data_IF_868106536472
#
_entry.id   IF_868106536472
#
_cell.length_a   1.000
_cell.length_b   1.000
_cell.length_c   1.000
_cell.angle_alpha   90.00
_cell.angle_beta   90.00
_cell.angle_gamma   90.00
#
_symmetry.space_group_name_H-M   'P 1'
#
loop_
_entity.id
_entity.type
_entity.pdbx_description
1 polymer ?
#
# COMPACT_ATOMS: atom_id res chain seq x y z
N UNK A 1 26.46 -61.28 -27.45
CA UNK A 1 26.68 -60.29 -26.32
C UNK A 1 25.76 -59.36 -26.12
N UNK A 2 24.67 -59.24 -25.05
CA UNK A 2 23.30 -58.27 -25.14
C UNK A 2 23.38 -57.10 -24.36
N UNK A 3 23.12 -55.82 -25.57
CA UNK A 3 23.38 -54.67 -25.33
C UNK A 3 22.10 -54.25 -24.01
N UNK A 4 22.10 -53.64 -23.22
CA UNK A 4 21.10 -53.34 -22.00
C UNK A 4 20.84 -51.68 -22.26
N UNK A 5 19.84 -51.48 -22.85
CA UNK A 5 20.20 -50.05 -23.06
C UNK A 5 18.89 -49.63 -21.82
N UNK A 6 19.42 -48.30 -20.73
CA UNK A 6 18.89 -48.32 -19.72
C UNK A 6 17.95 -47.37 -19.84
N UNK A 7 16.76 -47.39 -20.34
CA UNK A 7 15.50 -46.06 -20.41
C UNK A 7 15.73 -45.36 -18.83
N UNK A 8 16.54 -44.35 -18.40
CA UNK A 8 15.85 -43.38 -17.38
C UNK A 8 14.77 -42.75 -17.87
N UNK A 9 13.51 -43.14 -16.77
CA UNK A 9 12.44 -42.49 -16.99
C UNK A 9 12.17 -40.76 -16.86
N UNK A 10 11.78 -40.45 -17.93
CA UNK A 10 11.78 -38.94 -17.75
C UNK A 10 11.08 -38.32 -16.46
N UNK A 11 11.59 -38.26 -14.89
CA UNK A 11 10.97 -37.14 -13.88
C UNK A 11 10.36 -35.81 -14.65
N UNK A 12 9.32 -36.35 -14.41
CA UNK A 12 8.04 -35.38 -14.61
C UNK A 12 7.52 -34.74 -13.49
N UNK A 13 8.31 -33.52 -12.86
CA UNK A 13 8.10 -33.07 -11.80
C UNK A 13 6.70 -32.69 -11.85
N UNK A 14 5.65 -33.08 -10.65
CA UNK A 14 4.28 -32.55 -11.15
C UNK A 14 4.47 -31.02 -10.46
N UNK A 15 4.13 -30.75 -11.61
CA UNK A 15 4.35 -28.66 -11.74
C UNK A 15 3.06 -28.62 -10.56
N UNK A 16 1.90 -29.21 -9.94
CA UNK A 16 1.35 -29.04 -9.00
C UNK A 16 2.08 -28.86 -7.79
N UNK A 17 2.84 -30.30 -7.99
CA UNK A 17 3.58 -30.21 -5.98
C UNK A 17 4.49 -28.86 -6.06
N UNK A 18 5.30 -28.81 -6.89
CA UNK A 18 5.68 -27.34 -7.07
C UNK A 18 5.18 -25.97 -6.91
N UNK A 19 3.92 -26.34 -6.93
CA UNK A 19 2.65 -24.99 -7.10
C UNK A 19 2.02 -24.82 -5.41
N UNK A 20 2.19 -26.43 -4.90
CA UNK A 20 1.83 -26.29 -3.66
C UNK A 20 2.89 -26.44 -2.76
N UNK A 21 4.19 -26.12 -2.90
CA UNK A 21 5.34 -25.77 -1.64
C UNK A 21 4.94 -24.39 -1.86
N UNK A 22 5.10 -23.51 -3.15
CA UNK A 22 5.21 -22.11 -3.30
C UNK A 22 3.96 -21.20 -2.65
N UNK A 23 3.03 -21.84 -2.91
CA UNK A 23 1.61 -21.51 -1.63
C UNK A 23 1.41 -21.84 -0.38
N UNK A 24 2.08 -22.68 0.35
CA UNK A 24 2.94 -22.92 1.55
C UNK A 24 4.14 -21.98 2.52
N UNK A 25 4.72 -21.38 1.19
CA UNK A 25 5.57 -20.02 1.71
C UNK A 25 5.37 -18.52 2.00
N UNK A 26 3.82 -18.41 1.20
CA UNK A 26 3.24 -17.36 1.58
C UNK A 26 3.11 -16.49 2.97
N UNK A 27 4.43 -15.83 3.40
CA UNK A 27 4.33 -15.04 4.80
C UNK A 27 3.41 -14.33 5.27
N UNK A 28 2.78 -14.04 5.87
CA UNK A 28 2.15 -13.14 5.79
C UNK A 28 2.68 -11.77 5.97
N UNK A 29 2.46 -10.75 5.48
CA UNK A 29 3.33 -9.83 5.41
C UNK A 29 2.33 -9.06 6.04
N UNK A 30 2.47 -8.52 7.71
CA UNK A 30 1.65 -7.87 8.10
C UNK A 30 2.43 -6.24 7.74
N UNK A 31 0.93 -5.34 7.37
CA UNK A 31 1.25 -3.82 7.41
C UNK A 31 0.35 -3.31 9.35
N UNK A 32 1.15 -2.82 9.65
CA UNK A 32 1.00 -2.35 11.27
C UNK A 32 -0.08 -1.45 11.07
N UNK A 33 -0.78 -1.44 10.29
CA UNK A 33 -2.16 -0.06 10.75
C UNK A 33 -2.77 -0.62 11.85
N UNK A 34 -2.57 0.34 12.70
CA UNK A 34 -3.61 -0.03 14.30
C UNK A 34 -4.90 0.37 13.81
N UNK A 35 -4.91 2.10 13.21
CA UNK A 35 -6.51 2.58 12.74
C UNK A 35 -6.34 3.67 11.99
N UNK A 36 -7.48 4.19 11.06
CA UNK A 36 -7.63 5.22 10.55
C UNK A 36 -8.57 5.40 10.82
N UNK A 37 -8.35 6.76 11.05
CA UNK A 37 -9.62 8.42 11.82
C UNK A 37 -9.86 8.92 10.68
N UNK A 38 -10.77 8.86 10.20
CA UNK A 38 -11.25 9.84 8.97
C UNK A 38 -12.04 11.63 10.12
N UNK A 39 -11.13 12.71 10.11
CA UNK A 39 -11.88 13.72 10.21
C UNK A 39 -12.59 14.80 9.97
N UNK A 40 -12.64 14.54 8.28
CA UNK A 40 -13.43 15.09 7.67
C UNK A 40 -13.69 14.45 6.01
N UNK A 41 -14.43 14.95 5.68
CA UNK A 41 -14.57 14.53 4.19
C UNK A 41 -15.79 15.83 3.53
N UNK A 42 -15.32 16.34 2.39
CA UNK A 42 -15.74 17.48 1.86
C UNK A 42 -15.61 17.20 0.10
N UNK A 43 -16.46 18.14 -0.55
CA UNK A 43 -16.69 18.01 -2.36
C UNK A 43 -14.98 18.64 -2.25
N UNK A 44 -14.76 17.91 -3.29
CA UNK A 44 -13.98 18.83 -4.78
C UNK A 44 -14.14 19.88 -5.16
N UNK A 45 -14.16 21.30 -5.24
CA UNK A 45 -14.50 22.46 -5.95
C UNK A 45 -15.89 22.44 -6.17
N UNK A 46 -16.37 22.08 -5.23
CA UNK A 46 -17.66 22.39 -4.80
C UNK A 46 -18.90 21.79 -5.28
N UNK A 47 -17.98 20.10 -5.68
CA UNK A 47 -18.62 19.00 -6.55
C UNK A 47 -18.74 18.95 -8.07
N UNK A 48 -17.77 19.84 -8.65
CA UNK A 48 -17.64 19.94 -9.40
C UNK A 48 -17.71 18.41 -10.36
N UNK A 49 -17.82 18.24 -11.11
CA UNK A 49 -18.21 16.90 -12.67
C UNK A 49 -16.80 16.58 -13.25
N UNK A 50 -16.48 15.83 -13.54
CA UNK A 50 -15.19 15.23 -14.06
C UNK A 50 -15.44 14.49 -15.13
N UNK A 51 -16.02 14.82 -16.23
CA UNK A 51 -16.35 13.53 -17.61
C UNK A 51 -17.54 12.68 -16.68
N UNK A 52 -17.26 11.36 -17.25
CA UNK A 52 -17.85 10.35 -16.92
C UNK A 52 -18.08 9.62 -15.71
N UNK A 53 -16.85 10.29 -14.90
CA UNK A 53 -16.66 10.04 -13.30
C UNK A 53 -16.88 10.23 -12.40
N UNK A 54 -17.62 11.48 -12.80
CA UNK A 54 -18.53 12.30 -11.81
C UNK A 54 -17.96 13.20 -10.89
N UNK A 55 -18.10 13.87 -9.32
CA UNK A 55 -17.56 14.41 -8.72
C UNK A 55 -16.88 13.92 -7.59
N UNK A 56 -15.93 14.64 -6.82
CA UNK A 56 -14.77 14.21 -6.06
C UNK A 56 -14.77 14.53 -4.53
N UNK A 57 -14.74 13.70 -3.63
CA UNK A 57 -14.54 13.91 -2.34
C UNK A 57 -13.28 14.11 -1.96
N UNK A 58 -12.91 14.93 -1.27
CA UNK A 58 -11.56 14.81 -0.20
C UNK A 58 -11.80 14.35 1.08
N UNK A 59 -10.99 13.23 1.34
CA UNK A 59 -10.90 12.79 2.80
C UNK A 59 -9.74 13.47 3.30
N UNK A 60 -10.01 14.06 4.62
CA UNK A 60 -9.05 13.96 5.71
C UNK A 60 -8.82 13.27 6.92
N UNK A 61 -7.56 12.99 7.23
CA UNK A 61 -7.54 12.28 8.19
C UNK A 61 -6.23 12.11 9.33
N UNK A 62 -6.12 11.00 10.13
CA UNK A 62 -4.95 10.30 10.79
C UNK A 62 -5.01 8.96 10.49
N UNK A 63 -3.75 7.92 10.37
CA UNK A 63 -3.58 6.73 10.56
C UNK A 63 -2.56 6.53 11.23
N UNK A 64 -2.85 5.87 12.56
CA UNK A 64 -1.88 5.61 13.65
C UNK A 64 -1.30 3.96 12.84
N UNK A 65 -0.03 3.92 13.00
CA UNK A 65 0.45 2.41 12.92
C UNK A 65 1.35 2.21 14.42
N UNK A 66 1.87 1.20 14.38
CA UNK A 66 3.13 0.54 15.32
C UNK A 66 4.31 -0.38 14.47
N UNK A 67 5.37 0.08 14.64
CA UNK A 67 6.53 -0.32 13.91
C UNK A 67 7.17 -1.60 15.34
N UNK A 68 7.09 -2.56 14.98
CA UNK A 68 8.49 -3.50 15.82
C UNK A 68 10.13 -3.19 15.37
N UNK A 69 10.42 -2.68 16.62
CA UNK A 69 11.80 -3.02 16.33
C UNK A 69 12.83 -4.27 15.54
N UNK A 70 12.43 -5.23 16.74
CA UNK A 70 12.54 -6.69 15.56
C UNK A 70 12.79 -6.72 14.46
N UNK A 71 12.00 -6.15 13.70
CA UNK A 71 11.98 -6.34 12.04
C UNK A 71 13.32 -5.75 11.36
N UNK A 72 13.79 -6.64 10.78
CA UNK A 72 15.41 -6.54 9.91
C UNK A 72 15.27 -5.43 9.09
N UNK A 73 14.11 -4.86 8.35
CA UNK A 73 13.93 -3.41 7.87
C UNK A 73 13.77 -2.31 8.22
N UNK A 74 13.26 -2.36 9.78
CA UNK A 74 13.65 -1.20 10.65
C UNK A 74 14.64 -1.08 11.51
N UNK A 75 15.87 -1.61 11.07
CA UNK A 75 17.25 -1.79 11.46
C UNK A 75 18.18 0.04 11.22
N UNK A 76 17.55 0.62 9.78
CA UNK A 76 17.80 1.38 9.54
C UNK A 76 17.24 2.83 9.92
N UNK A 77 16.22 2.56 10.65
CA UNK A 77 15.48 4.17 11.57
C UNK A 77 16.74 4.49 12.76
N UNK A 78 17.49 5.58 12.66
CA UNK A 78 17.76 5.58 13.89
C UNK A 78 16.98 5.98 15.30
N UNK A 79 17.44 6.05 16.23
CA UNK A 79 17.29 5.72 17.59
C UNK A 79 15.59 5.27 17.82
N UNK A 80 15.37 3.92 16.76
CA UNK A 80 13.59 3.00 16.94
C UNK A 80 13.64 2.79 18.23
N UNK A 81 15.06 2.51 18.78
CA UNK A 81 15.00 1.43 20.19
C UNK A 81 15.28 2.67 21.42
N UNK A 82 15.27 3.72 20.80
CA UNK A 82 14.91 4.46 21.81
C UNK A 82 13.98 5.63 22.53
N UNK A 83 12.68 4.80 21.44
CA UNK A 83 11.64 5.96 21.32
C UNK A 83 10.77 5.75 22.29
N UNK A 84 10.66 7.10 23.35
CA UNK A 84 9.64 7.18 24.41
C UNK A 84 8.54 5.70 24.99
N UNK A 85 7.60 5.46 23.35
CA UNK A 85 6.69 5.16 23.47
C UNK A 85 6.75 3.66 22.99
N UNK A 86 7.92 3.45 23.31
CA UNK A 86 8.18 2.20 23.24
C UNK A 86 7.44 0.98 24.32
N UNK A 87 6.35 0.44 23.41
CA UNK A 87 5.78 -0.45 24.56
C UNK A 87 5.69 -2.14 23.92
N UNK A 88 6.00 -3.08 24.54
CA UNK A 88 6.13 -4.21 24.16
C UNK A 88 6.66 -4.84 22.44
N UNK A 89 7.85 -4.51 22.32
CA UNK A 89 9.14 -4.14 21.46
C UNK A 89 8.63 -3.28 19.79
N UNK A 90 7.52 -2.66 20.46
CA UNK A 90 7.05 -1.87 19.08
C UNK A 90 6.84 -0.27 19.67
N UNK A 91 7.13 0.55 18.76
CA UNK A 91 6.75 1.77 18.80
C UNK A 91 5.70 2.41 18.41
N UNK A 92 4.55 3.31 18.60
CA UNK A 92 3.54 3.26 17.92
C UNK A 92 3.95 5.00 17.00
N UNK A 93 3.37 5.27 16.44
CA UNK A 93 3.15 6.50 15.13
C UNK A 93 2.32 6.85 15.00
N UNK A 94 1.95 8.29 14.31
CA UNK A 94 0.96 8.62 13.54
C UNK A 94 1.16 9.37 12.66
N UNK A 95 0.39 9.50 11.29
CA UNK A 95 0.67 10.50 10.34
C UNK A 95 -0.19 11.27 9.71
N UNK A 96 -0.80 12.26 9.48
CA UNK A 96 -2.10 12.94 8.54
C UNK A 96 -1.91 12.38 7.01
N UNK A 97 -2.85 11.95 6.86
CA UNK A 97 -3.35 11.74 5.25
C UNK A 97 -4.20 12.52 4.56
N UNK A 98 -4.06 12.97 3.97
CA UNK A 98 -5.32 13.41 2.34
C UNK A 98 -5.85 12.61 1.25
N UNK A 99 -6.66 12.24 1.05
CA UNK A 99 -6.99 11.07 -0.02
C UNK A 99 -8.08 12.07 -0.99
N UNK A 100 -7.95 12.16 -2.34
CA UNK A 100 -8.94 12.79 -3.45
C UNK A 100 -9.47 11.42 -4.03
N UNK A 101 -10.66 11.01 -3.85
CA UNK A 101 -11.14 10.09 -4.82
C UNK A 101 -12.75 10.39 -5.48
N UNK A 102 -13.00 9.49 -6.67
CA UNK A 102 -14.96 9.78 -6.92
C UNK A 102 -15.58 9.31 -5.63
N UNK A 103 -16.69 10.04 -5.88
CA UNK A 103 -17.36 9.36 -4.79
C UNK A 103 -18.22 8.62 -5.32
N UNK A 104 -17.98 8.58 -6.58
CA UNK A 104 -18.65 6.81 -7.02
C UNK A 104 -17.25 5.73 -6.80
N UNK A 105 -17.14 5.27 -6.05
CA UNK A 105 -15.67 4.31 -6.62
C UNK A 105 -15.72 3.31 -7.53
N UNK A 106 -16.91 2.67 -8.27
CA UNK A 106 -16.82 2.06 -8.90
C UNK A 106 -16.44 2.69 -10.32
N UNK A 107 -16.26 4.10 -10.68
CA UNK A 107 -15.81 5.01 -11.77
C UNK A 107 -14.35 5.34 -11.58
N UNK A 108 -13.77 4.90 -10.59
CA UNK A 108 -12.44 5.15 -10.49
C UNK A 108 -11.60 4.29 -11.28
N UNK A 109 -10.45 4.40 -11.70
CA UNK A 109 -9.38 3.55 -12.29
C UNK A 109 -8.46 2.76 -12.14
N UNK A 110 -9.02 2.49 -10.50
CA UNK A 110 -8.40 1.48 -10.18
C UNK A 110 -7.12 1.78 -9.50
N UNK A 111 -6.52 3.04 -10.69
CA UNK A 111 -4.51 3.60 -10.25
C UNK A 111 -4.46 4.44 -8.90
N UNK A 112 -3.67 4.75 -8.32
CA UNK A 112 -3.32 5.21 -7.21
C UNK A 112 -2.37 6.00 -7.56
N UNK A 113 -2.46 8.03 -7.34
CA UNK A 113 -0.71 8.55 -7.48
C UNK A 113 -0.90 8.52 -6.04
N UNK A 114 0.64 8.97 -5.58
CA UNK A 114 0.89 8.93 -4.00
C UNK A 114 1.67 9.83 -4.31
N UNK A 115 1.48 10.88 -3.32
CA UNK A 115 2.22 11.91 -2.90
C UNK A 115 2.45 11.57 -1.44
N UNK A 116 4.20 11.75 -1.27
CA UNK A 116 4.95 12.10 0.39
C UNK A 116 5.17 13.42 0.33
N UNK A 117 4.32 14.39 0.74
CA UNK A 117 5.02 15.72 1.11
C UNK A 117 5.95 16.11 1.17
N UNK A 118 7.40 16.41 1.02
CA UNK A 118 8.52 17.02 1.59
C UNK A 118 7.88 18.20 2.25
N UNK A 119 8.15 18.79 3.40
CA UNK A 119 8.68 19.47 4.24
C UNK A 119 6.71 20.73 3.97
N UNK A 120 5.88 19.67 3.94
CA UNK A 120 4.27 19.85 4.34
C UNK A 120 3.75 20.38 3.23
N UNK A 121 4.68 20.59 1.97
CA UNK A 121 3.59 21.05 0.68
C UNK A 121 3.13 19.99 0.11
N UNK A 122 1.83 19.83 0.01
CA UNK A 122 0.75 18.65 -1.20
C UNK A 122 0.86 19.14 -2.78
N UNK A 123 1.75 18.72 -3.43
CA UNK A 123 1.81 19.50 -5.00
C UNK A 123 0.74 18.93 -5.38
N UNK A 124 0.32 17.92 -5.68
CA UNK A 124 -0.61 17.16 -6.08
C UNK A 124 -2.30 17.84 -6.12
N UNK A 125 -2.15 18.43 -5.02
CA UNK A 125 -3.16 19.26 -4.69
C UNK A 125 -3.07 20.66 -4.95
N UNK A 126 -2.14 20.83 -6.12
CA UNK A 126 -1.95 22.16 -6.13
C UNK A 126 -3.07 22.52 -7.82
N UNK A 127 -3.61 23.60 -7.76
CA UNK A 127 -4.52 24.07 -8.89
C UNK A 127 -3.86 24.21 -10.27
N UNK A 128 -2.58 23.82 -10.61
CA UNK A 128 -1.55 23.46 -11.46
C UNK A 128 -1.99 21.92 -12.04
N UNK A 129 -1.43 21.38 -11.01
CA UNK A 129 -1.50 19.81 -11.07
C UNK A 129 -2.65 18.68 -11.24
N UNK A 130 -4.22 19.15 -10.58
CA UNK A 130 -5.17 18.95 -11.04
C UNK A 130 -5.71 19.21 -12.49
N UNK A 131 -5.95 20.09 -13.04
CA UNK A 131 -5.91 20.22 -14.20
C UNK A 131 -5.66 19.44 -14.82
N UNK A 132 -4.65 18.69 -14.82
CA UNK A 132 -3.90 17.50 -15.63
C UNK A 132 -4.01 16.23 -15.30
N UNK A 133 -4.00 15.96 -14.35
CA UNK A 133 -4.25 14.42 -13.93
C UNK A 133 -5.87 14.18 -13.47
N UNK A 134 -6.48 14.55 -14.03
CA UNK A 134 -7.97 14.36 -14.06
C UNK A 134 -8.92 14.29 -15.57
N UNK A 135 -8.29 15.12 -16.22
CA UNK A 135 -8.47 14.51 -18.10
C UNK A 135 -7.75 13.52 -18.42
N UNK A 136 -7.05 12.49 -18.07
CA UNK A 136 -6.30 11.50 -18.52
C UNK A 136 -6.78 10.11 -18.35
#
# INVERSE_FOLDING_TARGET
MRNRRVILPRMRLPVCAAAFLLALTVLPLHARVLRVEVSSRTDVLNGKRFGNIGSYERITGRVYFSLPIANPHNRRIVDLANAVNLKDGEVEFSSGFIAIRPKDAGRGNGSLLLEVPNRGQGRILSRRCWRRLVVA
#
